data_IF_589106274346
#
_entry.id   IF_589106274346
#
_cell.length_a   1.000
_cell.length_b   1.000
_cell.length_c   1.000
_cell.angle_alpha   90.00
_cell.angle_beta   90.00
_cell.angle_gamma   90.00
#
_symmetry.space_group_name_H-M   'P 1'
#
loop_
_entity.id
_entity.type
_entity.pdbx_description
1 polymer ?
#
# COMPACT_ATOMS: atom_id res chain seq x y z
N UNK A 1 24.74 3.19 16.22
CA UNK A 1 23.55 4.65 15.60
C UNK A 1 22.41 3.90 15.24
N UNK A 2 20.95 4.69 15.91
CA UNK A 2 20.12 3.61 15.20
C UNK A 2 19.63 4.32 13.99
N UNK A 3 18.82 3.48 13.27
CA UNK A 3 18.47 3.32 11.64
C UNK A 3 17.49 4.53 11.73
N UNK A 4 17.14 5.43 12.29
CA UNK A 4 16.36 6.67 12.47
C UNK A 4 17.71 8.03 12.45
N UNK A 5 18.57 8.01 12.69
CA UNK A 5 19.68 8.89 13.17
C UNK A 5 20.34 8.37 11.72
N UNK A 6 20.43 7.25 10.69
CA UNK A 6 21.18 7.21 9.65
C UNK A 6 20.33 7.40 8.27
N UNK A 7 18.87 7.39 8.48
CA UNK A 7 18.06 7.72 7.58
C UNK A 7 17.82 9.25 8.22
N UNK A 8 18.48 9.94 9.39
CA UNK A 8 17.94 12.05 9.42
C UNK A 8 19.17 12.27 8.16
N UNK A 9 20.36 11.79 8.89
CA UNK A 9 21.41 12.47 8.25
C UNK A 9 21.21 12.30 7.10
N UNK A 10 20.97 11.26 6.31
CA UNK A 10 20.37 10.69 4.79
C UNK A 10 19.95 11.79 4.09
N UNK A 11 18.67 12.37 4.67
CA UNK A 11 17.94 12.74 4.08
C UNK A 11 17.66 14.45 4.10
N UNK A 12 19.16 14.60 5.00
CA UNK A 12 19.39 16.18 5.59
C UNK A 12 20.63 16.63 4.26
N UNK A 13 21.30 15.68 3.83
CA UNK A 13 22.14 15.48 3.03
C UNK A 13 21.78 15.13 0.92
N UNK A 14 20.74 14.51 1.48
CA UNK A 14 20.58 14.30 -0.35
C UNK A 14 18.81 14.07 -0.31
N UNK A 15 19.17 15.75 -0.99
CA UNK A 15 17.63 16.59 -1.23
C UNK A 15 17.05 15.66 -2.51
N UNK A 16 16.00 14.93 -2.62
CA UNK A 16 15.44 14.15 -3.48
C UNK A 16 14.13 15.08 -4.03
N UNK A 17 13.71 15.38 -5.20
CA UNK A 17 12.81 16.20 -5.60
C UNK A 17 12.77 16.07 -7.09
N UNK A 18 11.61 15.21 -7.81
CA UNK A 18 11.48 15.38 -8.90
C UNK A 18 10.82 16.49 -9.82
N UNK A 19 11.62 16.44 -11.03
CA UNK A 19 11.69 17.46 -11.97
C UNK A 19 10.84 17.49 -13.06
N UNK A 20 10.53 16.54 -13.57
CA UNK A 20 9.42 15.97 -14.73
C UNK A 20 8.67 14.87 -13.82
N UNK A 21 7.65 14.99 -14.00
CA UNK A 21 6.63 13.86 -13.17
C UNK A 21 5.49 13.64 -14.56
N UNK A 22 5.19 14.63 -15.16
CA UNK A 22 4.60 14.12 -16.49
C UNK A 22 5.12 14.31 -17.60
N UNK A 23 4.41 13.98 -19.06
CA UNK A 23 4.78 13.93 -20.19
C UNK A 23 3.63 14.31 -21.21
N UNK A 24 3.12 15.06 -21.56
CA UNK A 24 2.15 15.33 -22.53
C UNK A 24 1.91 14.65 -23.60
N UNK A 25 0.73 15.01 -24.65
CA UNK A 25 0.93 14.22 -26.01
C UNK A 25 1.94 14.61 -26.80
N UNK A 26 2.61 16.03 -26.75
CA UNK A 26 3.42 16.76 -27.17
C UNK A 26 4.88 16.11 -26.90
N UNK A 27 5.03 15.58 -26.12
CA UNK A 27 6.30 15.10 -25.46
C UNK A 27 7.00 16.38 -24.72
N UNK A 28 5.98 17.52 -24.46
CA UNK A 28 6.59 18.91 -23.67
C UNK A 28 6.61 18.33 -22.10
N UNK A 29 7.03 18.77 -21.13
CA UNK A 29 7.07 17.95 -19.90
C UNK A 29 5.88 19.36 -19.08
N UNK A 30 5.06 18.50 -18.25
CA UNK A 30 3.69 19.26 -17.80
C UNK A 30 4.17 19.88 -17.21
N UNK A 31 3.51 21.13 -16.50
CA UNK A 31 3.46 21.69 -15.27
C UNK A 31 2.86 21.04 -14.37
N UNK A 32 3.56 20.30 -13.33
CA UNK A 32 2.72 19.02 -12.69
C UNK A 32 2.73 19.59 -11.38
N UNK A 33 2.84 21.19 -11.15
CA UNK A 33 2.16 22.03 -10.10
C UNK A 33 1.10 22.61 -10.37
N UNK A 34 0.52 22.91 -11.15
CA UNK A 34 -0.53 22.99 -11.66
C UNK A 34 -1.68 21.80 -11.36
N UNK A 35 -2.22 21.26 -10.61
CA UNK A 35 -2.92 20.11 -9.99
C UNK A 35 -4.07 19.64 -11.05
N UNK A 36 -4.81 21.02 -11.47
CA UNK A 36 -5.91 20.78 -12.01
C UNK A 36 -7.43 20.69 -11.40
N UNK A 37 -6.65 20.68 -10.31
CA UNK A 37 -8.20 20.47 -9.37
C UNK A 37 -9.20 21.95 -9.57
N UNK A 38 -10.37 21.83 -9.50
CA UNK A 38 -11.46 22.62 -9.40
C UNK A 38 -12.39 22.83 -8.31
N UNK A 39 -13.17 23.54 -7.96
CA UNK A 39 -13.63 23.63 -6.58
C UNK A 39 -14.66 21.89 -6.44
N UNK A 40 -15.20 21.41 -7.55
CA UNK A 40 -15.87 20.40 -7.30
C UNK A 40 -15.45 19.20 -7.32
N UNK A 41 -14.07 19.28 -7.88
CA UNK A 41 -13.66 18.07 -7.34
C UNK A 41 -12.57 18.18 -5.91
N UNK A 42 -12.74 19.26 -5.57
CA UNK A 42 -11.95 19.77 -3.70
C UNK A 42 -13.38 18.97 -3.19
N UNK A 43 -14.64 19.26 -3.52
CA UNK A 43 -15.90 19.34 -2.86
C UNK A 43 -16.39 17.83 -2.61
N UNK A 44 -16.00 16.78 -3.98
CA UNK A 44 -15.57 15.14 -3.67
C UNK A 44 -14.59 14.65 -3.24
N UNK A 45 -13.49 15.29 -3.48
CA UNK A 45 -12.47 14.69 -2.42
C UNK A 45 -12.99 15.19 -0.73
N UNK A 46 -13.32 15.91 -0.05
CA UNK A 46 -13.43 16.30 1.10
C UNK A 46 -14.69 15.02 1.35
N UNK A 47 -15.50 14.99 0.52
CA UNK A 47 -17.18 13.90 0.65
C UNK A 47 -16.52 12.83 0.76
N UNK A 48 -15.67 12.36 0.07
CA UNK A 48 -14.92 10.83 0.77
C UNK A 48 -14.01 10.72 1.96
N UNK A 49 -13.12 12.22 2.31
CA UNK A 49 -12.55 12.18 3.20
C UNK A 49 -13.51 12.04 4.32
N UNK A 50 -14.62 13.06 4.72
CA UNK A 50 -15.27 12.86 5.95
C UNK A 50 -16.38 11.97 5.71
N UNK A 51 -16.26 10.87 4.63
CA UNK A 51 -17.50 9.54 4.63
C UNK A 51 -16.91 8.72 5.83
N UNK A 52 -17.70 7.68 6.36
CA UNK A 52 -17.21 6.92 6.96
C UNK A 52 -17.05 5.53 6.37
N UNK A 53 -15.84 4.49 6.40
CA UNK A 53 -15.95 3.69 5.95
C UNK A 53 -17.17 2.51 5.79
N UNK A 54 -17.87 2.23 6.53
CA UNK A 54 -19.15 1.65 6.13
C UNK A 54 -20.16 1.78 5.31
N UNK A 55 -20.18 3.52 5.18
CA UNK A 55 -21.16 4.17 4.21
C UNK A 55 -20.21 4.21 2.74
N UNK A 56 -18.91 3.83 2.97
CA UNK A 56 -18.68 3.96 1.81
C UNK A 56 -18.63 2.50 1.03
N UNK A 57 -18.68 1.22 1.94
CA UNK A 57 -18.66 0.34 1.04
C UNK A 57 -17.87 0.00 0.35
N UNK A 58 -18.27 -1.38 -0.62
CA UNK A 58 -17.79 -1.50 -1.43
C UNK A 58 -17.67 -0.58 -2.83
N UNK A 59 -18.34 0.46 -2.86
CA UNK A 59 -18.25 1.32 -3.62
C UNK A 59 -16.60 1.87 -4.72
N UNK A 60 -16.79 2.26 -5.55
CA UNK A 60 -15.31 1.95 -6.50
C UNK A 60 -14.70 4.03 -6.36
N UNK A 61 -14.03 4.31 -7.10
CA UNK A 61 -13.39 5.86 -6.61
C UNK A 61 -14.10 6.04 -8.09
N UNK A 62 -14.62 5.84 -8.88
CA UNK A 62 -15.28 6.88 -9.85
C UNK A 62 -16.83 6.98 -9.63
N UNK A 63 -17.71 6.35 -8.67
CA UNK A 63 -18.80 6.45 -8.04
C UNK A 63 -18.71 8.11 -7.19
N UNK A 64 -17.21 8.43 -7.01
CA UNK A 64 -17.58 9.37 -6.39
C UNK A 64 -16.72 10.92 -6.23
N UNK A 65 -16.29 10.63 -7.83
CA UNK A 65 -15.35 11.40 -8.57
C UNK A 65 -15.87 11.88 -10.28
N UNK A 66 -16.19 13.20 -10.94
CA UNK A 66 -16.66 13.39 -12.17
C UNK A 66 -15.44 12.82 -13.19
N UNK A 67 -16.29 12.52 -14.22
CA UNK A 67 -15.07 12.26 -15.30
C UNK A 67 -13.70 12.90 -15.47
N UNK A 68 -13.55 14.56 -15.37
CA UNK A 68 -13.06 15.51 -15.40
C UNK A 68 -11.95 15.36 -14.22
N UNK A 69 -12.29 14.96 -13.20
CA UNK A 69 -11.29 14.46 -12.06
C UNK A 69 -10.14 13.97 -12.17
N UNK A 70 -10.22 12.54 -13.23
CA UNK A 70 -9.75 11.54 -13.99
C UNK A 70 -8.78 12.13 -14.82
N UNK A 71 -8.74 13.57 -15.40
CA UNK A 71 -8.28 13.95 -16.43
C UNK A 71 -7.32 15.11 -15.61
N UNK A 72 -7.49 15.02 -14.51
CA UNK A 72 -6.44 16.18 -13.56
C UNK A 72 -4.84 15.54 -13.90
N UNK A 73 -3.80 16.57 -13.36
CA UNK A 73 -2.58 16.08 -13.33
C UNK A 73 -2.37 15.72 -11.94
N UNK A 74 -3.46 15.67 -10.80
CA UNK A 74 -3.35 15.14 -10.00
C UNK A 74 -3.65 13.86 -9.47
N UNK A 75 -4.85 13.45 -10.35
CA UNK A 75 -5.16 12.03 -10.53
C UNK A 75 -3.80 11.73 -11.20
N UNK A 76 -3.54 11.80 -12.51
CA UNK A 76 -2.40 11.21 -13.23
C UNK A 76 -1.09 10.71 -12.20
N UNK A 77 -0.60 11.96 -12.09
CA UNK A 77 0.36 11.57 -10.49
C UNK A 77 -0.04 10.75 -9.72
N UNK A 78 -1.36 10.56 -8.68
CA UNK A 78 -1.95 9.96 -7.48
C UNK A 78 -1.87 8.23 -8.59
N UNK A 79 -2.60 8.37 -9.63
CA UNK A 79 -2.68 6.62 -9.94
C UNK A 79 -1.41 6.27 -9.93
N UNK A 80 -0.20 7.15 -11.05
CA UNK A 80 0.74 6.60 -10.92
C UNK A 80 1.64 6.05 -9.87
N UNK A 81 1.84 7.18 -9.01
CA UNK A 81 2.68 6.78 -7.58
C UNK A 81 1.78 6.07 -6.49
N UNK A 82 1.13 5.57 -6.68
CA UNK A 82 0.30 4.31 -5.52
C UNK A 82 -0.57 3.48 -6.72
N UNK A 83 -0.49 3.18 -7.80
CA UNK A 83 -0.85 2.31 -8.72
C UNK A 83 -2.57 2.26 -8.25
N UNK A 84 -3.18 3.34 -8.43
CA UNK A 84 -4.27 3.40 -8.55
C UNK A 84 -5.18 3.32 -9.59
N UNK A 85 -6.81 2.78 -10.36
CA UNK A 85 -7.26 3.00 -11.06
C UNK A 85 -8.68 3.29 -10.87
N UNK A 86 -9.60 3.73 -11.39
CA UNK A 86 -11.06 4.29 -11.72
C UNK A 86 -11.76 3.68 -10.81
N UNK A 87 -11.40 1.96 -10.85
CA UNK A 87 -12.67 1.15 -10.29
C UNK A 87 -12.14 0.42 -9.47
N UNK A 88 -10.96 0.78 -8.33
CA UNK A 88 -10.44 0.24 -7.48
C UNK A 88 -11.64 0.78 -6.09
N UNK A 89 -11.16 0.49 -5.03
CA UNK A 89 -11.56 0.66 -3.55
C UNK A 89 -12.00 2.39 -3.48
N UNK A 90 -13.06 2.94 -3.24
CA UNK A 90 -13.55 4.11 -2.97
C UNK A 90 -12.70 4.21 -1.54
N UNK A 91 -12.92 3.39 -0.58
CA UNK A 91 -12.54 3.19 0.96
C UNK A 91 -11.07 3.32 1.05
N UNK A 92 -10.44 2.29 0.20
CA UNK A 92 -9.00 2.87 -0.15
C UNK A 92 -8.14 3.80 -0.43
N UNK A 93 -8.78 4.40 -1.49
CA UNK A 93 -8.17 6.04 -1.83
C UNK A 93 -8.22 6.71 -0.47
N UNK A 94 -9.44 6.96 0.47
CA UNK A 94 -10.03 7.32 1.33
C UNK A 94 -8.76 7.49 2.39
N UNK A 95 -8.93 5.84 2.96
CA UNK A 95 -6.93 5.51 3.37
C UNK A 95 -5.83 5.93 3.17
N UNK A 96 -5.57 6.22 1.99
CA UNK A 96 -4.64 6.71 1.45
C UNK A 96 -4.19 8.25 1.16
N UNK A 97 -5.65 8.66 1.44
CA UNK A 97 -5.70 10.10 1.18
C UNK A 97 -5.60 10.81 2.35
N UNK A 98 -6.16 10.24 3.83
CA UNK A 98 -5.94 10.15 5.05
C UNK A 98 -4.32 10.65 5.12
N UNK A 99 -3.77 9.11 4.89
CA UNK A 99 -2.14 8.52 5.29
C UNK A 99 -1.45 10.03 4.45
N UNK A 100 -1.32 10.49 3.49
CA UNK A 100 -0.70 11.44 2.85
C UNK A 100 -1.39 12.47 2.63
N UNK A 101 -1.90 13.17 3.38
CA UNK A 101 -3.07 14.44 3.41
C UNK A 101 -1.58 15.45 3.32
N UNK A 102 -1.09 15.40 4.29
CA UNK A 102 0.41 16.41 4.09
C UNK A 102 1.23 16.84 2.70
N UNK A 103 0.97 15.47 2.10
CA UNK A 103 1.76 15.68 0.70
C UNK A 103 0.73 15.62 -0.28
N UNK A 104 -0.89 15.60 -0.10
CA UNK A 104 -1.74 16.20 -1.51
C UNK A 104 -1.41 17.26 -2.11
N UNK A 105 -0.46 18.49 -1.66
CA UNK A 105 -0.88 19.60 -2.05
C UNK A 105 0.62 19.85 -2.91
N UNK A 106 1.63 19.09 -2.49
CA UNK A 106 2.44 19.11 -2.84
C UNK A 106 3.35 17.19 -3.71
N UNK A 107 1.85 16.58 -4.18
CA UNK A 107 2.50 15.20 -4.85
C UNK A 107 3.55 15.41 -6.13
N UNK A 108 3.56 16.90 -7.07
CA UNK A 108 4.23 16.19 -7.80
C UNK A 108 5.74 16.98 -7.78
N UNK A 109 5.96 16.64 -5.93
CA UNK A 109 7.44 16.87 -6.08
C UNK A 109 7.69 15.67 -4.91
N UNK A 110 7.20 15.35 -4.21
CA UNK A 110 7.00 14.24 -3.03
C UNK A 110 8.31 15.15 -2.08
N UNK A 111 8.46 16.25 -2.12
CA UNK A 111 9.24 16.91 -1.39
C UNK A 111 9.38 16.37 0.35
N UNK A 112 8.45 15.76 1.03
CA UNK A 112 7.73 15.82 2.41
C UNK A 112 8.31 14.15 2.78
N UNK A 113 8.55 13.28 1.65
CA UNK A 113 8.36 12.12 1.61
C UNK A 113 10.27 11.65 2.00
N UNK A 114 10.64 10.96 3.14
CA UNK A 114 11.55 10.38 3.58
C UNK A 114 12.23 9.48 3.47
N UNK A 115 13.30 8.92 2.79
CA UNK A 115 14.33 7.93 2.11
C UNK A 115 15.07 7.07 3.66
N UNK A 116 15.08 5.72 3.03
CA UNK A 116 15.98 5.05 3.95
C UNK A 116 17.40 5.28 3.20
N UNK A 117 18.89 5.24 3.82
CA UNK A 117 19.98 5.48 3.44
C UNK A 117 20.49 3.97 2.40
N UNK A 118 20.05 2.90 2.63
CA UNK A 118 20.04 2.07 2.08
C UNK A 118 18.43 1.39 1.44
N UNK A 119 18.50 0.08 0.86
CA UNK A 119 16.98 -0.28 0.61
C UNK A 119 16.37 -0.30 1.93
N UNK A 120 14.92 -0.58 1.51
CA UNK A 120 14.21 -1.33 2.90
C UNK A 120 14.16 -2.15 3.38
N UNK A 121 14.70 -3.42 2.62
CA UNK A 121 15.42 -4.59 3.70
C UNK A 121 16.04 -4.76 4.77
N UNK A 122 17.50 -3.68 4.41
CA UNK A 122 18.32 -3.43 5.32
C UNK A 122 18.47 -1.99 6.00
N UNK A 123 17.42 -1.66 5.90
CA UNK A 123 16.97 -0.42 6.85
C UNK A 123 16.13 -0.67 7.88
N UNK A 124 15.08 -1.50 7.54
CA UNK A 124 13.76 -1.82 8.07
C UNK A 124 13.84 -2.97 8.28
N UNK A 125 13.62 -3.76 7.59
CA UNK A 125 12.72 -4.93 7.88
C UNK A 125 14.00 -6.03 8.43
N UNK A 126 15.36 -6.34 8.04
CA UNK A 126 16.23 -6.88 8.51
C UNK A 126 16.46 -6.39 10.21
N UNK A 127 16.62 -4.96 10.62
CA UNK A 127 16.67 -4.87 11.98
C UNK A 127 16.23 -5.39 13.24
N UNK A 128 14.47 -4.97 12.21
CA UNK A 128 13.47 -5.15 13.05
C UNK A 128 13.25 -7.01 12.94
N UNK A 129 13.27 -7.58 12.27
CA UNK A 129 13.24 -9.44 12.20
C UNK A 129 14.04 -9.80 13.26
N UNK A 130 15.61 -9.19 13.29
CA UNK A 130 16.84 -9.39 14.34
C UNK A 130 16.25 -9.02 15.82
N UNK A 131 15.48 -7.98 15.78
CA UNK A 131 14.69 -7.68 17.38
C UNK A 131 13.60 -8.11 17.48
N UNK A 132 13.11 -9.04 16.87
CA UNK A 132 11.66 -9.87 16.96
C UNK A 132 12.50 -11.53 17.24
N UNK A 133 13.40 -11.80 16.56
CA UNK A 133 14.15 -12.72 16.95
C UNK A 133 14.29 -13.23 18.40
N UNK A 134 15.23 -11.87 18.72
CA UNK A 134 16.09 -11.65 20.01
C UNK A 134 14.83 -11.46 20.78
N UNK A 135 13.28 -11.14 20.40
CA UNK A 135 12.28 -11.74 21.71
C UNK A 135 11.70 -12.50 21.96
N UNK A 136 12.29 -13.50 21.13
CA UNK A 136 11.76 -15.25 21.03
C UNK A 136 10.87 -15.90 20.05
N UNK A 137 10.37 -14.52 18.85
CA UNK A 137 9.64 -14.76 17.47
C UNK A 137 10.20 -15.94 16.71
N UNK A 138 9.36 -16.47 16.51
CA UNK A 138 9.73 -18.25 15.81
C UNK A 138 9.56 -17.03 14.26
N UNK A 139 10.59 -16.86 13.25
CA UNK A 139 10.37 -16.23 11.95
C UNK A 139 10.76 -17.45 10.84
N UNK A 140 10.11 -18.06 10.38
CA UNK A 140 10.12 -18.99 9.32
C UNK A 140 9.88 -18.61 7.84
N UNK A 141 10.89 -18.51 7.30
CA UNK A 141 10.75 -18.38 5.59
C UNK A 141 10.80 -19.92 4.85
N UNK A 142 10.28 -19.59 3.55
CA UNK A 142 9.67 -20.59 2.78
C UNK A 142 8.37 -21.40 3.12
N UNK A 143 7.73 -21.10 4.53
CA UNK A 143 6.33 -22.13 4.88
C UNK A 143 5.51 -20.92 3.96
N UNK A 144 4.77 -21.78 3.20
CA UNK A 144 3.63 -21.07 2.18
C UNK A 144 2.63 -21.82 2.66
N UNK A 145 1.55 -20.45 3.12
CA UNK A 145 0.39 -20.93 3.82
C UNK A 145 -0.72 -21.47 2.36
N UNK A 146 -1.24 -22.85 2.77
CA UNK A 146 -2.14 -22.71 1.35
C UNK A 146 -3.42 -22.41 1.45
N UNK A 147 -3.87 -22.82 3.20
CA UNK A 147 -4.71 -23.05 3.25
C UNK A 147 -5.43 -23.20 4.89
N UNK A 148 -6.51 -22.94 5.11
CA UNK A 148 -6.97 -22.85 6.25
C UNK A 148 -8.46 -23.49 6.69
N UNK A 149 -8.55 -24.56 7.97
CA UNK A 149 -10.02 -24.37 8.39
C UNK A 149 -10.35 -23.85 9.58
N UNK A 150 -11.93 -22.94 9.32
CA UNK A 150 -12.35 -22.08 9.92
C UNK A 150 -13.68 -23.27 10.47
N UNK A 151 -13.55 -23.06 12.02
CA UNK A 151 -14.89 -23.31 12.99
C UNK A 151 -15.68 -22.51 13.20
N UNK A 152 -17.10 -22.67 13.31
CA UNK A 152 -18.05 -21.70 13.35
C UNK A 152 -18.80 -22.74 14.78
N UNK A 153 -18.60 -21.68 16.35
CA UNK A 153 -19.40 -21.74 17.13
C UNK A 153 -21.02 -21.25 16.76
N UNK A 154 -20.83 -22.84 17.52
CA UNK A 154 -23.17 -22.97 17.02
C UNK A 154 -23.77 -21.95 17.62
N UNK A 155 -23.31 -21.67 19.31
CA UNK A 155 -23.87 -20.73 19.83
C UNK A 155 -24.03 -19.29 19.57
N UNK A 156 -22.12 -18.85 19.67
CA UNK A 156 -22.12 -17.42 19.55
C UNK A 156 -21.81 -17.21 17.98
N UNK A 157 -22.23 -17.82 17.41
CA UNK A 157 -21.49 -17.66 15.44
C UNK A 157 -20.46 -17.05 15.24
N UNK A 158 -19.25 -17.22 16.63
CA UNK A 158 -18.11 -16.63 16.05
C UNK A 158 -17.43 -17.95 14.98
N UNK A 159 -16.66 -17.47 14.18
CA UNK A 159 -15.64 -18.19 13.53
C UNK A 159 -14.11 -17.67 14.05
N UNK A 160 -13.44 -18.76 13.70
CA UNK A 160 -11.74 -19.38 14.57
C UNK A 160 -11.23 -19.83 13.65
N UNK A 161 -9.85 -19.71 13.28
CA UNK A 161 -8.94 -20.37 12.01
C UNK A 161 -8.79 -21.53 13.58
N UNK A 162 -8.67 -22.91 13.13
CA UNK A 162 -8.38 -24.43 13.72
C UNK A 162 -7.31 -24.77 12.81
N UNK A 163 -7.02 -24.94 11.51
CA UNK A 163 -5.81 -24.93 11.64
C UNK A 163 -5.57 -24.70 10.27
N UNK A 164 -3.85 -24.74 10.21
CA UNK A 164 -2.77 -23.99 8.83
C UNK A 164 -2.39 -25.20 7.66
N UNK A 165 -2.99 -25.13 6.94
CA UNK A 165 -2.12 -26.05 5.89
C UNK A 165 -1.29 -25.26 4.97
N UNK A 166 0.35 -25.67 5.37
CA UNK A 166 1.83 -24.68 4.93
C UNK A 166 2.59 -25.72 4.14
N UNK A 167 2.76 -25.12 2.69
CA UNK A 167 3.64 -26.13 2.00
C UNK A 167 5.40 -25.51 2.48
N UNK A 168 6.58 -26.39 2.40
CA UNK A 168 7.49 -26.50 2.48
C UNK A 168 8.13 -26.65 0.86
N UNK A 169 9.31 -26.64 1.07
CA UNK A 169 10.08 -26.56 -0.18
C UNK A 169 10.12 -28.42 -0.18
N UNK A 170 10.35 -28.90 0.85
CA UNK A 170 10.45 -30.70 0.35
C UNK A 170 9.23 -31.29 1.91
N UNK A 171 7.80 -31.05 1.17
CA UNK A 171 6.79 -31.86 1.79
C UNK A 171 5.85 -30.48 2.23
N UNK A 172 4.80 -30.73 3.32
CA UNK A 172 3.79 -30.21 4.13
C UNK A 172 3.56 -30.49 5.16
N UNK A 173 3.38 -29.30 5.78
CA UNK A 173 3.27 -29.26 7.53
C UNK A 173 1.59 -29.17 7.70
N UNK A 174 1.12 -29.66 8.95
CA UNK A 174 -0.28 -29.16 9.41
C UNK A 174 0.42 -28.29 10.80
N UNK A 175 -0.40 -27.41 10.80
CA UNK A 175 -0.12 -26.41 12.12
C UNK A 175 -1.72 -26.63 13.18
N UNK A 176 -1.87 -27.06 14.00
CA UNK A 176 -3.29 -26.61 14.80
C UNK A 176 -3.16 -25.35 15.40
N UNK A 177 -4.16 -24.51 15.86
CA UNK A 177 -4.63 -23.78 16.33
C UNK A 177 -5.16 -23.80 17.60
N UNK A 178 -5.37 -23.82 18.85
CA UNK A 178 -5.69 -23.46 20.09
C UNK A 178 -6.65 -22.44 20.21
N UNK A 179 -7.26 -22.60 20.78
CA UNK A 179 -9.02 -21.52 21.39
C UNK A 179 -8.30 -20.05 21.53
N UNK A 180 -6.97 -20.25 21.82
CA UNK A 180 -6.85 -18.87 22.23
C UNK A 180 -5.76 -18.72 21.20
N UNK A 181 -5.32 -19.09 20.36
CA UNK A 181 -4.22 -18.27 19.17
C UNK A 181 -5.16 -17.33 18.58
N UNK A 182 -4.27 -16.33 18.19
CA UNK A 182 -4.83 -15.11 17.20
C UNK A 182 -4.16 -15.78 15.47
N UNK A 183 -4.99 -16.21 14.63
CA UNK A 183 -4.50 -15.82 13.39
C UNK A 183 -4.79 -14.47 12.73
N UNK A 184 -3.45 -14.04 12.07
CA UNK A 184 -3.64 -12.81 10.98
C UNK A 184 -3.10 -13.27 9.69
N UNK A 185 -3.97 -13.19 9.04
CA UNK A 185 -3.87 -13.58 7.08
C UNK A 185 -3.63 -12.07 6.71
N UNK A 186 -2.24 -12.02 5.87
CA UNK A 186 -1.86 -10.98 4.96
C UNK A 186 -2.17 -11.81 3.81
N UNK A 187 -3.59 -11.36 2.96
CA UNK A 187 -3.33 -11.91 1.34
C UNK A 187 -2.63 -11.76 -0.05
N UNK A 188 -1.61 -11.14 0.42
CA UNK A 188 -0.16 -10.72 -0.96
C UNK A 188 -0.68 -9.04 -0.79
N UNK A 189 0.05 -8.81 -1.45
CA UNK A 189 0.37 -7.04 -1.82
C UNK A 189 0.01 -6.70 -3.28
N UNK A 190 -0.29 -5.66 -3.64
CA UNK A 190 0.05 -5.33 -4.85
C UNK A 190 0.73 -5.33 -5.78
N UNK A 191 1.74 -5.50 -5.03
CA UNK A 191 3.18 -6.18 -5.95
C UNK A 191 3.45 -8.11 -5.81
N UNK A 192 1.93 -9.04 -5.25
CA UNK A 192 2.63 -10.30 -5.43
C UNK A 192 2.34 -10.83 -6.44
N UNK A 193 1.67 -10.74 -7.61
CA UNK A 193 1.59 -11.18 -8.85
C UNK A 193 2.12 -9.92 -9.55
N UNK A 194 3.16 -9.53 -9.68
CA UNK A 194 3.84 -8.62 -10.57
C UNK A 194 4.88 -9.61 -11.04
N UNK A 195 5.04 -9.49 -12.43
CA UNK A 195 5.90 -10.10 -13.76
C UNK A 195 7.09 -9.02 -13.92
N UNK A 196 8.21 -9.19 -14.11
CA UNK A 196 9.19 -8.87 -15.56
C UNK A 196 8.90 -8.80 -16.46
N UNK A 197 8.64 -7.97 -17.34
CA UNK A 197 7.96 -7.78 -18.23
C UNK A 197 9.57 -8.20 -19.43
N UNK A 198 9.66 -8.49 -20.66
CA UNK A 198 10.38 -8.32 -21.69
C UNK A 198 10.39 -8.02 -22.91
N UNK A 199 11.28 -7.73 -23.91
CA UNK A 199 11.17 -7.20 -25.65
C UNK A 199 9.75 -7.62 -26.03
N UNK A 200 9.26 -8.90 -25.31
CA UNK A 200 8.71 -10.23 -26.62
C UNK A 200 7.06 -10.42 -25.39
N UNK A 201 6.87 -9.80 -23.70
CA UNK A 201 5.82 -10.56 -22.98
C UNK A 201 5.75 -8.91 -22.57
N UNK A 202 4.72 -8.84 -22.40
CA UNK A 202 3.70 -7.79 -21.47
C UNK A 202 3.94 -8.52 -19.83
N UNK A 203 4.24 -7.79 -19.16
CA UNK A 203 3.81 -8.33 -17.88
C UNK A 203 2.45 -8.57 -17.03
#
# INVERSE_FOLDING_TARGET
>A
ISVREECREFNEKVKTHANARLIDAEHVIADAAKLGLNTLHRAQMLRLLASKEEKIGSRRIDEFFDETFFETNFWRMWRTTFAFQKWHSAAELRRYFLRFIQELPRIHTLAGVKRTKYNQYDSMILPLQRWLVAQGVDVRFGHYVTDADFITNAETQERYASRLYVQLPEGSEQINLKANDLAIFTLGSITADSRYGGNHDVP
#
